data_IF_069402819829
#
_entry.id   IF_069402819829
#
_cell.length_a   1.000
_cell.length_b   1.000
_cell.length_c   1.000
_cell.angle_alpha   90.00
_cell.angle_beta   90.00
_cell.angle_gamma   90.00
#
_symmetry.space_group_name_H-M   'P 1'
#
loop_
_entity.id
_entity.type
_entity.pdbx_description
1 polymer ?
#
# COMPACT_ATOMS: atom_id res chain seq x y z
N UNK A 1 8.95 -38.47 -14.41
CA UNK A 1 8.39 -37.79 -13.15
C UNK A 1 8.50 -39.08 -11.87
N UNK A 2 9.42 -38.32 -10.81
CA UNK A 2 9.14 -39.70 -9.61
C UNK A 2 8.28 -39.31 -8.89
N UNK A 3 7.08 -40.63 -8.38
CA UNK A 3 6.14 -40.46 -7.82
C UNK A 3 6.34 -39.31 -6.28
N UNK A 4 7.39 -39.24 -5.53
CA UNK A 4 8.03 -38.57 -4.43
C UNK A 4 7.58 -36.71 -4.84
N UNK A 5 7.80 -37.07 -6.61
CA UNK A 5 7.80 -35.12 -7.02
C UNK A 5 6.46 -34.76 -6.84
N UNK A 6 5.54 -36.24 -7.22
CA UNK A 6 3.67 -35.72 -7.65
C UNK A 6 3.01 -35.30 -6.29
N UNK A 7 3.62 -35.98 -5.08
CA UNK A 7 3.42 -35.82 -3.53
C UNK A 7 3.58 -34.92 -3.30
N UNK A 8 4.98 -33.97 -3.51
CA UNK A 8 5.27 -32.64 -2.94
C UNK A 8 4.50 -31.48 -4.03
N UNK A 9 4.41 -31.73 -5.04
CA UNK A 9 3.52 -31.14 -5.85
C UNK A 9 2.14 -30.58 -5.61
N UNK A 10 1.46 -31.80 -5.43
CA UNK A 10 0.23 -31.54 -4.52
C UNK A 10 0.04 -30.83 -3.25
N UNK A 11 1.04 -31.46 -2.31
CA UNK A 11 1.14 -30.69 -1.01
C UNK A 11 1.29 -29.09 -1.46
N UNK A 12 1.95 -28.90 -2.10
CA UNK A 12 2.13 -27.22 -2.32
C UNK A 12 1.17 -26.86 -2.90
N UNK A 13 0.08 -27.25 -4.03
CA UNK A 13 -1.04 -26.80 -4.20
C UNK A 13 -1.89 -26.46 -3.21
N UNK A 14 -2.29 -27.41 -2.26
CA UNK A 14 -3.05 -27.76 -1.09
C UNK A 14 -2.50 -26.52 -0.27
N UNK A 15 -1.66 -25.93 0.15
CA UNK A 15 -0.99 -25.13 0.88
C UNK A 15 -1.19 -23.62 0.63
N UNK A 16 -1.00 -23.37 -0.64
CA UNK A 16 -1.29 -22.43 -1.74
C UNK A 16 -2.71 -22.12 -1.45
N UNK A 17 -3.75 -23.43 -1.73
CA UNK A 17 -5.41 -23.24 -1.42
C UNK A 17 -5.79 -22.62 -0.57
N UNK A 18 -5.14 -22.87 0.49
CA UNK A 18 -5.30 -22.82 1.76
C UNK A 18 -4.78 -21.11 2.37
N UNK A 19 -3.50 -20.95 1.86
CA UNK A 19 -2.89 -19.56 2.76
C UNK A 19 -2.25 -19.08 0.84
N UNK A 20 -3.65 -18.43 -0.03
CA UNK A 20 -2.50 -17.96 -1.02
C UNK A 20 -1.55 -16.52 -0.69
N UNK A 21 -1.19 -16.16 0.08
CA UNK A 21 -0.34 -15.24 0.38
C UNK A 21 1.10 -15.69 0.86
N UNK A 22 1.26 -16.92 0.55
CA UNK A 22 2.32 -17.88 0.97
C UNK A 22 3.53 -17.73 -0.15
N UNK A 23 4.84 -17.46 -0.03
CA UNK A 23 5.47 -17.49 -1.22
C UNK A 23 6.18 -18.75 -0.48
N UNK A 24 7.57 -18.74 -1.47
CA UNK A 24 7.93 -20.03 -1.54
C UNK A 24 8.56 -20.38 0.29
N UNK A 25 9.26 -19.59 0.54
CA UNK A 25 9.57 -19.38 2.05
C UNK A 25 8.95 -20.18 2.89
N UNK A 26 7.54 -19.57 2.96
CA UNK A 26 6.36 -20.00 4.12
C UNK A 26 6.07 -21.64 3.11
N UNK A 27 5.92 -21.83 2.18
CA UNK A 27 6.04 -22.89 2.09
C UNK A 27 6.60 -23.97 2.05
N UNK A 28 7.94 -23.54 1.82
CA UNK A 28 9.50 -24.74 2.29
C UNK A 28 8.73 -25.18 3.84
N UNK A 29 8.98 -24.02 4.88
CA UNK A 29 8.39 -24.10 6.42
C UNK A 29 7.62 -25.19 6.81
N UNK A 30 6.40 -25.04 5.66
CA UNK A 30 5.41 -25.89 5.60
C UNK A 30 5.14 -27.16 5.82
N UNK A 31 5.95 -27.11 4.39
CA UNK A 31 6.63 -28.76 3.63
C UNK A 31 7.23 -29.28 4.72
N UNK A 32 8.45 -28.68 5.50
CA UNK A 32 9.54 -28.97 6.50
C UNK A 32 8.45 -29.86 7.70
N UNK A 33 7.72 -29.20 7.96
CA UNK A 33 6.67 -29.31 9.45
C UNK A 33 5.79 -30.67 8.65
N UNK A 34 5.48 -30.89 7.93
CA UNK A 34 4.27 -32.24 6.62
C UNK A 34 5.67 -32.66 6.88
N UNK A 35 6.71 -33.18 6.80
CA UNK A 35 7.94 -33.96 7.12
C UNK A 35 8.82 -34.17 5.95
N UNK A 36 8.24 -33.49 4.58
CA UNK A 36 8.93 -33.71 3.41
C UNK A 36 10.48 -33.00 3.36
N UNK A 37 11.14 -33.73 2.78
CA UNK A 37 12.63 -33.57 2.64
C UNK A 37 13.24 -32.56 1.04
N UNK A 38 12.21 -31.44 1.31
CA UNK A 38 13.13 -30.48 0.24
C UNK A 38 13.89 -29.47 0.33
N UNK A 39 14.39 -29.17 -0.96
CA UNK A 39 15.46 -27.86 -0.48
C UNK A 39 14.22 -26.50 -1.17
N UNK A 40 14.69 -25.45 -0.56
CA UNK A 40 13.99 -24.19 -0.98
C UNK A 40 13.75 -23.82 -2.47
N UNK A 41 15.16 -24.13 -2.82
CA UNK A 41 15.70 -23.61 -4.79
C UNK A 41 14.39 -24.83 -5.36
N UNK A 42 14.44 -26.31 -5.05
CA UNK A 42 13.36 -26.90 -5.60
C UNK A 42 11.83 -26.69 -5.32
N UNK A 43 11.46 -26.06 -4.13
CA UNK A 43 9.95 -25.42 -3.92
C UNK A 43 10.11 -24.25 -4.75
N UNK A 44 11.17 -23.06 -4.94
CA UNK A 44 10.92 -22.39 -6.07
C UNK A 44 10.79 -22.56 -7.22
N UNK A 45 11.35 -23.64 -8.16
CA UNK A 45 11.39 -24.08 -9.20
C UNK A 45 9.86 -24.98 -9.16
N UNK A 46 9.24 -25.86 -8.51
CA UNK A 46 8.16 -26.39 -8.54
C UNK A 46 6.57 -25.31 -8.49
N UNK A 47 6.97 -24.37 -7.60
CA UNK A 47 6.14 -22.92 -7.87
C UNK A 47 6.28 -22.57 -9.02
N UNK A 48 7.20 -22.35 -9.67
CA UNK A 48 7.17 -21.39 -11.02
C UNK A 48 7.03 -22.68 -12.29
N UNK A 49 7.26 -23.89 -12.03
CA UNK A 49 6.29 -24.90 -12.56
C UNK A 49 4.99 -24.64 -13.11
N UNK A 50 4.07 -24.44 -11.65
CA UNK A 50 2.82 -24.65 -11.30
C UNK A 50 2.37 -23.11 -12.09
N UNK A 51 3.12 -22.03 -12.07
CA UNK A 51 2.77 -20.87 -12.24
C UNK A 51 2.14 -20.08 -11.42
N UNK A 52 2.48 -20.21 -10.07
CA UNK A 52 1.89 -20.55 -8.79
C UNK A 52 2.89 -19.14 -7.99
N UNK A 53 1.97 -17.62 -7.75
CA UNK A 53 3.24 -16.67 -7.27
C UNK A 53 1.92 -16.29 -5.96
N UNK A 54 3.39 -16.27 -4.90
CA UNK A 54 2.20 -15.16 -4.03
C UNK A 54 1.85 -14.25 -4.09
N UNK A 55 -0.02 -14.02 -3.88
CA UNK A 55 -0.83 -12.64 -3.85
C UNK A 55 0.24 -11.80 -2.16
N UNK A 56 0.84 -10.96 -2.61
CA UNK A 56 1.18 -10.02 -1.54
C UNK A 56 0.78 -8.62 -2.42
N UNK A 57 0.23 -7.66 -1.32
CA UNK A 57 -0.03 -6.16 -1.89
C UNK A 57 1.87 -5.76 -2.18
N UNK A 58 1.75 -5.80 -3.36
CA UNK A 58 2.83 -5.26 -3.90
C UNK A 58 3.29 -3.63 -3.01
N UNK A 59 4.50 -3.30 -2.31
CA UNK A 59 4.39 -1.86 -1.84
C UNK A 59 4.29 -0.90 -3.16
N UNK A 60 3.53 -0.48 -3.10
CA UNK A 60 2.63 0.74 -4.39
C UNK A 60 4.13 1.17 -4.20
N UNK A 61 4.81 1.54 -5.67
CA UNK A 61 6.11 1.87 -5.34
C UNK A 61 6.19 3.65 -5.25
N UNK A 62 4.93 4.22 -5.77
CA UNK A 62 5.00 5.71 -5.55
C UNK A 62 3.09 5.79 -5.14
N UNK A 63 2.95 6.05 -3.79
CA UNK A 63 1.17 7.18 -3.83
C UNK A 63 1.78 8.56 -4.81
N UNK A 64 3.15 8.82 -5.12
CA UNK A 64 2.84 10.23 -5.72
C UNK A 64 2.74 10.18 -7.56
N UNK A 65 3.19 8.85 -8.04
CA UNK A 65 2.49 8.46 -9.00
C UNK A 65 0.96 8.21 -9.72
N UNK A 66 0.70 9.36 -10.94
CA UNK A 66 -0.34 9.66 -10.97
C UNK A 66 -1.37 8.39 -11.86
N UNK A 67 -2.21 8.47 -10.64
CA UNK A 67 -3.22 7.17 -11.87
C UNK A 67 -3.90 8.23 -12.49
N UNK A 68 -3.34 7.36 -14.29
CA UNK A 68 -4.32 8.05 -15.48
C UNK A 68 -5.83 8.16 -15.31
N UNK A 69 -6.41 7.30 -14.28
CA UNK A 69 -7.95 7.11 -14.16
C UNK A 69 -8.33 8.01 -13.50
N UNK A 70 -7.34 8.53 -12.29
CA UNK A 70 -8.11 9.67 -11.40
C UNK A 70 -7.92 11.12 -12.22
N UNK A 71 -8.94 11.70 -12.15
CA UNK A 71 -9.31 13.15 -12.55
C UNK A 71 -8.73 14.18 -12.03
N UNK A 72 -8.04 14.75 -12.47
CA UNK A 72 -6.92 16.11 -11.85
C UNK A 72 -7.74 17.11 -12.08
N UNK A 73 -8.08 17.59 -10.53
CA UNK A 73 -9.07 18.88 -10.47
C UNK A 73 -7.66 20.15 -10.70
N UNK A 74 -8.02 21.53 -11.07
CA UNK A 74 -7.44 22.57 -11.10
C UNK A 74 -7.56 23.03 -10.13
N UNK A 75 -6.46 23.81 -9.43
CA UNK A 75 -6.24 24.34 -7.90
C UNK A 75 -7.51 25.51 -8.01
N UNK A 76 -8.27 25.08 -7.06
CA UNK A 76 -9.49 26.23 -6.92
C UNK A 76 -9.00 27.31 -6.48
N UNK A 77 -7.74 27.92 -5.71
CA UNK A 77 -6.97 28.91 -5.83
C UNK A 77 -6.47 29.74 -6.81
N UNK A 78 -6.42 29.40 -7.89
CA UNK A 78 -6.02 29.88 -8.94
C UNK A 78 -6.46 31.13 -8.87
N UNK A 79 -7.98 31.91 -9.16
CA UNK A 79 -8.28 33.00 -9.56
C UNK A 79 -7.87 34.36 -8.43
N UNK A 80 -7.01 33.68 -7.07
CA UNK A 80 -6.86 34.59 -5.90
C UNK A 80 -5.51 35.08 -6.06
N UNK A 81 -4.54 34.03 -7.87
CA UNK A 81 -3.19 33.99 -7.47
C UNK A 81 -2.98 35.24 -7.96
N UNK A 82 -2.09 36.28 -7.17
CA UNK A 82 -1.30 37.80 -7.67
C UNK A 82 0.55 37.12 -7.80
N UNK A 83 0.78 37.36 -9.03
CA UNK A 83 2.28 37.13 -9.30
C UNK A 83 2.90 38.67 -9.11
N UNK A 84 3.91 38.10 -7.88
CA UNK A 84 4.80 39.02 -8.04
C UNK A 84 6.36 38.88 -7.79
N UNK A 85 7.14 38.89 -8.78
CA UNK A 85 7.75 38.85 -9.93
C UNK A 85 8.51 36.93 -9.59
N UNK A 86 9.03 36.29 -8.74
CA UNK A 86 9.10 35.02 -8.41
C UNK A 86 7.87 34.51 -7.37
N UNK A 87 7.60 34.95 -6.67
CA UNK A 87 6.78 34.30 -5.67
C UNK A 87 4.75 34.43 -5.78
N UNK A 88 4.77 33.58 -5.76
CA UNK A 88 3.14 33.57 -5.65
C UNK A 88 2.69 34.00 -4.88
N UNK A 89 1.66 34.99 -4.41
CA UNK A 89 0.76 35.72 -3.39
C UNK A 89 -0.46 35.48 -3.32
N UNK A 90 -1.90 35.03 -2.28
CA UNK A 90 -2.90 34.58 -2.69
C UNK A 90 -3.54 36.38 -2.45
N UNK A 91 -4.29 36.82 -2.71
CA UNK A 91 -4.76 37.50 -1.94
C UNK A 91 -6.36 37.66 -2.38
N UNK A 92 -7.38 38.00 -0.81
CA UNK A 92 -8.75 37.23 -0.87
C UNK A 92 -9.27 38.53 -0.47
N UNK A 93 -9.77 39.03 -1.17
CA UNK A 93 -10.61 40.70 -0.77
C UNK A 93 -11.59 40.53 0.38
N UNK A 94 -12.20 39.28 0.64
CA UNK A 94 -13.59 38.98 1.13
C UNK A 94 -13.31 37.97 1.63
N UNK A 95 -13.85 38.46 3.27
CA UNK A 95 -13.94 37.05 4.33
C UNK A 95 -15.05 36.07 3.68
N UNK A 96 -14.76 34.68 4.08
CA UNK A 96 -15.46 33.46 3.64
C UNK A 96 -15.39 33.18 2.44
N UNK A 97 -14.39 33.26 1.60
CA UNK A 97 -13.62 33.15 0.52
C UNK A 97 -12.80 31.76 0.70
N UNK A 98 -12.04 31.77 1.27
CA UNK A 98 -11.00 30.77 1.37
C UNK A 98 -10.98 30.16 2.89
N UNK A 99 -10.74 28.85 2.86
CA UNK A 99 -10.46 28.61 4.66
C UNK A 99 -9.13 27.83 4.65
N UNK A 100 -8.07 27.77 5.41
CA UNK A 100 -7.40 27.36 6.05
C UNK A 100 -7.32 25.96 6.67
N UNK A 101 -6.94 25.22 7.04
CA UNK A 101 -6.86 24.30 8.01
C UNK A 101 -5.61 23.23 7.81
N UNK A 102 -4.70 23.32 9.07
CA UNK A 102 -3.95 21.78 8.97
C UNK A 102 -3.91 21.45 9.85
N UNK A 103 -3.54 19.95 9.57
CA UNK A 103 -3.35 18.63 10.59
C UNK A 103 -2.51 18.73 11.30
N UNK A 104 -2.39 18.69 12.59
CA UNK A 104 -1.18 18.52 13.56
C UNK A 104 -1.41 17.49 14.15
N UNK A 105 -0.32 16.32 14.23
CA UNK A 105 -0.22 15.29 14.67
C UNK A 105 0.05 15.18 16.15
N UNK A 106 0.01 14.72 16.92
CA UNK A 106 0.11 14.98 18.65
C UNK A 106 0.90 13.37 18.87
N UNK A 107 2.05 13.39 19.62
CA UNK A 107 2.50 11.97 20.10
C UNK A 107 1.70 11.83 21.06
N UNK A 108 1.21 10.61 21.51
CA UNK A 108 0.49 9.70 22.86
C UNK A 108 1.55 8.68 23.29
N UNK A 109 1.23 8.57 24.02
CA UNK A 109 1.88 6.82 24.42
C UNK A 109 1.49 5.84 24.26
N UNK A 110 0.41 5.92 23.56
CA UNK A 110 -0.19 4.66 22.64
C UNK A 110 -0.44 4.89 20.41
N UNK A 111 0.26 5.70 20.64
CA UNK A 111 -0.13 5.97 19.75
C UNK A 111 0.04 7.52 18.33
N UNK A 112 -0.37 7.54 16.93
CA UNK A 112 -0.41 8.81 16.82
C UNK A 112 -1.93 8.88 16.82
N UNK A 113 -2.54 10.71 17.48
CA UNK A 113 -3.86 11.01 17.71
C UNK A 113 -3.50 11.71 16.61
N UNK A 114 -4.90 11.45 15.81
CA UNK A 114 -5.21 12.49 14.81
C UNK A 114 -6.15 13.26 15.81
N UNK A 115 -5.40 14.44 16.29
CA UNK A 115 -6.22 15.78 16.52
C UNK A 115 -6.51 16.35 15.24
N UNK A 116 -7.53 16.40 15.08
CA UNK A 116 -8.00 17.40 13.67
C UNK A 116 -8.17 18.37 14.85
N UNK A 117 -7.41 19.25 14.96
CA UNK A 117 -7.61 20.70 15.18
C UNK A 117 -8.85 21.48 14.18
N UNK A 118 -9.97 21.34 14.14
CA UNK A 118 -11.18 21.73 13.69
C UNK A 118 -10.30 23.49 14.24
N UNK A 119 -10.34 24.10 14.13
CA UNK A 119 -9.95 25.64 14.14
C UNK A 119 -11.24 26.69 14.81
N UNK A 120 -10.99 26.59 15.97
CA UNK A 120 -12.07 27.02 16.97
C UNK A 120 -12.16 28.20 16.37
N UNK A 121 -13.22 28.18 15.44
CA UNK A 121 -14.01 29.35 14.88
C UNK A 121 -14.94 28.73 13.90
N UNK A 122 -15.89 28.04 13.50
CA UNK A 122 -17.20 27.87 13.04
C UNK A 122 -17.94 28.60 14.27
N UNK A 123 -17.65 29.88 13.92
CA UNK A 123 -18.86 30.86 14.70
C UNK A 123 -19.20 31.83 14.02
N UNK A 124 -19.92 32.12 13.20
CA UNK A 124 -20.25 33.73 12.27
C UNK A 124 -19.85 33.77 11.13
#
# INVERSE_FOLDING_TARGET
MSLYNLDILNRIDEIYTDNPEYGYRYIYKQLLEDGFNVGRDRVLKYMGIMGIEAIHPHKKQSTSVKDGQHKIYSYLLEPYWHKSGTTRTIHVPYVNQVWSGDITYIRTNGGLELTEDLCILWRL
#
